data_IF_828154301820
#
_entry.id   IF_828154301820
#
_cell.length_a   1.000
_cell.length_b   1.000
_cell.length_c   1.000
_cell.angle_alpha   90.00
_cell.angle_beta   90.00
_cell.angle_gamma   90.00
#
_symmetry.space_group_name_H-M   'P 1'
#
loop_
_entity.id
_entity.type
_entity.pdbx_description
1 polymer ?
#
# COMPACT_ATOMS: atom_id res chain seq x y z
N UNK A 1 -24.19 -2.97 2.22
CA UNK A 1 -22.71 -3.14 2.31
C UNK A 1 -21.94 -2.39 2.78
N UNK A 2 -20.79 -2.75 3.75
CA UNK A 2 -20.57 -2.05 4.29
C UNK A 2 -19.19 -0.80 3.58
N UNK A 3 -19.11 0.42 3.31
CA UNK A 3 -18.58 1.25 2.56
C UNK A 3 -17.13 1.50 3.58
N UNK A 4 -16.52 0.95 4.60
CA UNK A 4 -15.76 1.27 5.47
C UNK A 4 -15.04 0.24 6.39
N UNK A 5 -13.93 -0.05 6.64
CA UNK A 5 -14.08 -0.89 7.14
C UNK A 5 -12.58 -0.36 8.79
N UNK A 6 -12.90 -0.88 9.76
CA UNK A 6 -12.03 -0.21 10.62
C UNK A 6 -11.22 -1.32 11.93
N UNK A 7 -10.13 -0.95 12.47
CA UNK A 7 -9.44 -1.89 13.25
C UNK A 7 -10.34 -1.90 14.62
N UNK A 8 -10.74 -2.49 15.50
CA UNK A 8 -11.52 -2.93 16.51
C UNK A 8 -10.96 -3.23 17.88
N UNK A 9 -10.67 -2.83 18.84
CA UNK A 9 -9.95 -3.60 20.41
C UNK A 9 -10.65 -4.50 20.47
N UNK A 10 -11.84 -4.52 20.85
CA UNK A 10 -12.55 -6.40 20.40
C UNK A 10 -13.57 -6.68 19.82
N UNK A 11 -13.75 -7.84 19.48
CA UNK A 11 -15.08 -7.96 18.42
C UNK A 11 -15.14 -7.99 16.87
N UNK A 12 -13.46 -8.10 16.54
CA UNK A 12 -12.98 -7.70 15.18
C UNK A 12 -12.85 -8.89 14.85
N UNK A 13 -12.50 -9.36 13.37
CA UNK A 13 -11.72 -10.79 12.79
C UNK A 13 -10.24 -11.03 12.55
N UNK A 14 -9.83 -11.69 13.34
CA UNK A 14 -8.20 -11.79 13.26
C UNK A 14 -8.03 -11.66 11.37
N UNK A 15 -6.90 -10.53 11.49
CA UNK A 15 -6.26 -10.15 10.35
C UNK A 15 -4.86 -9.86 10.38
N UNK A 16 -3.94 -10.22 9.99
CA UNK A 16 -2.43 -10.61 9.73
C UNK A 16 -1.88 -9.96 8.29
N UNK A 17 -1.01 -9.33 8.57
CA UNK A 17 0.23 -8.80 7.25
C UNK A 17 0.75 -8.52 8.22
N UNK A 18 1.85 -8.98 7.12
CA UNK A 18 3.87 -8.45 7.42
C UNK A 18 4.16 -7.45 6.51
N UNK A 19 4.80 -7.17 6.63
CA UNK A 19 5.32 -5.90 5.71
C UNK A 19 6.76 -5.46 5.60
N UNK A 20 7.31 -4.95 4.82
CA UNK A 20 8.73 -4.46 4.74
C UNK A 20 8.84 -3.28 4.39
N UNK A 21 9.71 -2.13 4.57
CA UNK A 21 9.93 -1.04 3.73
C UNK A 21 10.96 -1.27 2.72
N UNK A 22 11.00 -1.50 1.39
CA UNK A 22 11.50 -1.74 0.42
C UNK A 22 12.18 -0.21 0.00
N UNK A 23 12.00 0.75 0.06
CA UNK A 23 12.35 2.38 -0.34
C UNK A 23 11.77 3.64 0.25
N UNK A 24 12.14 4.54 0.54
CA UNK A 24 11.46 5.36 1.14
C UNK A 24 12.02 6.58 0.23
N UNK A 25 10.79 7.96 0.19
CA UNK A 25 10.97 9.04 -0.89
C UNK A 25 10.86 10.19 -0.12
N UNK A 26 11.88 11.62 -0.87
CA UNK A 26 11.42 12.30 -0.21
C UNK A 26 11.81 12.70 0.89
N UNK A 27 12.75 13.89 1.11
CA UNK A 27 13.92 13.87 2.47
C UNK A 27 12.54 14.90 3.59
N UNK A 28 12.92 14.16 4.80
CA UNK A 28 11.45 14.70 6.05
C UNK A 28 11.39 16.43 5.85
N UNK A 29 10.17 16.67 6.00
CA UNK A 29 9.74 17.60 6.01
C UNK A 29 9.38 18.54 7.54
N UNK A 30 10.01 17.87 8.59
CA UNK A 30 9.86 17.86 9.89
C UNK A 30 10.57 17.49 10.44
N UNK A 31 10.69 17.97 12.15
CA UNK A 31 11.88 17.46 13.06
C UNK A 31 11.35 15.95 13.63
N UNK A 32 10.45 15.40 12.83
CA UNK A 32 9.98 13.68 13.19
C UNK A 32 10.90 13.04 12.21
N UNK A 33 11.74 13.63 11.35
CA UNK A 33 12.87 13.02 10.35
C UNK A 33 11.98 11.58 9.43
N UNK A 34 10.65 11.52 9.29
CA UNK A 34 10.32 10.55 8.66
C UNK A 34 9.94 11.09 7.08
N UNK A 35 10.13 9.73 6.36
CA UNK A 35 10.19 10.33 5.19
C UNK A 35 8.72 10.49 4.32
N UNK A 36 8.83 11.13 3.46
CA UNK A 36 7.68 11.57 2.86
C UNK A 36 6.34 10.61 2.31
N UNK A 37 7.13 9.55 1.66
CA UNK A 37 6.58 8.34 1.05
C UNK A 37 7.42 6.94 1.39
N UNK A 38 6.93 6.14 0.92
CA UNK A 38 7.62 4.70 0.98
C UNK A 38 6.63 3.61 0.51
N UNK A 39 7.51 2.54 -0.07
CA UNK A 39 7.52 1.84 -1.30
C UNK A 39 7.58 0.40 -0.01
N UNK A 40 6.08 -0.27 -0.01
CA UNK A 40 6.33 -1.37 1.00
C UNK A 40 5.78 -2.44 0.70
N UNK A 41 6.78 -3.86 0.89
CA UNK A 41 6.20 -4.95 0.37
C UNK A 41 4.95 -5.76 1.29
N UNK A 42 3.86 -6.34 1.01
CA UNK A 42 2.84 -6.79 2.30
C UNK A 42 2.86 -8.23 2.08
N UNK A 43 2.81 -9.22 3.04
CA UNK A 43 2.34 -10.14 2.61
C UNK A 43 1.10 -10.65 3.56
N UNK A 44 0.48 -10.78 3.10
CA UNK A 44 -1.28 -11.65 3.63
C UNK A 44 -1.17 -12.68 4.19
N UNK A 45 -0.68 -13.26 5.19
CA UNK A 45 -1.10 -14.60 6.09
C UNK A 45 -2.97 -14.56 6.21
N UNK A 46 -3.77 -13.53 5.95
CA UNK A 46 -5.41 -13.46 5.94
C UNK A 46 -5.71 -12.58 4.95
N UNK A 47 -6.96 -12.61 4.27
CA UNK A 47 -7.74 -11.75 3.72
C UNK A 47 -8.79 -11.16 3.76
N UNK A 48 -8.40 -10.55 5.06
CA UNK A 48 -10.25 -9.69 5.05
C UNK A 48 -10.19 -8.47 3.91
N UNK A 49 -11.11 -8.16 3.80
CA UNK A 49 -11.80 -6.59 3.26
C UNK A 49 -11.13 -6.25 3.75
N UNK A 50 -10.45 -5.01 2.80
CA UNK A 50 -9.32 -3.90 2.58
C UNK A 50 -8.32 -3.83 3.95
N UNK A 51 -7.93 -5.15 4.23
CA UNK A 51 -7.26 -5.55 5.42
C UNK A 51 -5.81 -4.42 5.10
N UNK A 52 -5.09 -4.45 3.98
CA UNK A 52 -3.88 -3.99 3.81
C UNK A 52 -4.32 -2.01 3.98
N UNK A 53 -5.34 -1.70 3.24
CA UNK A 53 -5.50 -0.39 3.57
C UNK A 53 -5.97 0.02 4.77
N UNK A 54 -6.53 -0.84 5.50
CA UNK A 54 -7.20 -0.36 6.87
C UNK A 54 -5.74 -0.68 7.76
N UNK A 55 -4.80 -1.59 7.63
CA UNK A 55 -3.85 -1.84 8.51
C UNK A 55 -2.52 -0.64 8.59
N UNK A 56 -2.49 -0.23 7.06
CA UNK A 56 -1.54 1.00 6.73
C UNK A 56 -1.94 2.00 7.26
N UNK A 57 -3.40 2.28 7.37
CA UNK A 57 -3.98 3.41 7.92
C UNK A 57 -3.70 3.66 8.78
N UNK A 58 -4.02 2.63 9.65
CA UNK A 58 -4.31 2.40 11.23
C UNK A 58 -3.09 2.71 12.12
N UNK A 59 -1.85 2.11 11.33
CA UNK A 59 -0.21 2.81 11.56
C UNK A 59 0.42 4.56 11.23
N UNK A 60 -0.66 4.79 10.63
CA UNK A 60 -0.50 6.86 10.61
C UNK A 60 0.21 6.61 8.74
N UNK A 61 0.33 5.65 8.03
CA UNK A 61 0.62 5.37 6.74
C UNK A 61 -0.09 4.80 5.54
N UNK A 62 -1.57 5.74 5.65
CA UNK A 62 -1.97 5.37 4.45
C UNK A 62 -1.49 5.29 3.19
N UNK A 63 -2.30 4.47 2.03
CA UNK A 63 -1.99 4.10 0.79
C UNK A 63 -1.98 5.44 0.24
N UNK A 64 -1.15 6.01 -0.44
CA UNK A 64 -1.29 7.02 -1.79
C UNK A 64 -2.53 6.70 -2.74
N UNK A 65 -3.24 8.10 -2.98
CA UNK A 65 -4.53 7.92 -3.80
C UNK A 65 -5.42 6.97 -3.53
N UNK A 66 -5.60 6.24 -1.55
CA UNK A 66 -6.81 5.63 -1.56
C UNK A 66 -7.83 6.96 -1.15
N UNK A 67 -9.14 6.70 -1.93
CA UNK A 67 -10.53 7.56 -1.52
C UNK A 67 -11.33 7.37 -0.04
N UNK A 68 -10.83 6.27 0.28
CA UNK A 68 -11.46 5.87 1.93
C UNK A 68 -11.02 6.02 3.00
N UNK A 69 -9.68 5.68 2.73
CA UNK A 69 -8.36 5.46 3.92
C UNK A 69 -7.72 6.69 4.17
N UNK A 70 -7.22 6.88 2.83
CA UNK A 70 -6.48 8.38 2.80
C UNK A 70 -6.64 9.50 3.79
N UNK A 71 -6.50 8.93 4.84
CA UNK A 71 -6.65 10.09 5.82
C UNK A 71 -5.79 11.59 6.08
N UNK A 72 -5.99 12.63 5.53
CA UNK A 72 -4.94 13.96 5.58
C UNK A 72 -4.82 14.03 3.95
N UNK A 73 -4.37 15.17 3.62
CA UNK A 73 -3.36 15.46 2.79
C UNK A 73 -2.16 15.27 2.85
N UNK A 74 -1.37 14.11 2.07
CA UNK A 74 -0.02 14.06 1.71
C UNK A 74 0.65 15.69 1.86
N UNK A 75 2.18 15.16 1.88
CA UNK A 75 3.03 16.34 1.57
C UNK A 75 2.65 17.21 0.40
N UNK A 76 3.07 18.78 -0.03
CA UNK A 76 2.51 19.48 -1.57
C UNK A 76 3.04 18.51 -2.59
N UNK A 77 4.09 18.17 -2.24
CA UNK A 77 5.12 17.67 -3.24
C UNK A 77 4.58 15.92 -3.88
N UNK A 78 4.03 15.21 -2.62
CA UNK A 78 3.58 13.65 -3.07
C UNK A 78 2.43 14.09 -3.59
N UNK A 79 1.53 14.91 -3.26
CA UNK A 79 0.07 15.49 -3.90
C UNK A 79 0.25 15.78 -5.57
N UNK A 80 1.35 16.97 -5.66
CA UNK A 80 2.26 16.74 -7.01
C UNK A 80 2.07 15.37 -8.04
N UNK A 81 3.00 14.45 -7.23
CA UNK A 81 3.30 13.30 -7.66
C UNK A 81 2.43 12.38 -8.23
N UNK A 82 1.79 11.95 -7.16
CA UNK A 82 0.09 11.29 -7.53
C UNK A 82 -0.43 12.09 -8.63
N UNK A 83 -1.00 13.36 -8.71
CA UNK A 83 -1.43 13.70 -9.77
C UNK A 83 -1.16 13.50 -10.85
N UNK A 84 0.22 14.15 -10.73
CA UNK A 84 0.74 13.80 -12.56
C UNK A 84 1.06 12.24 -12.79
N UNK A 85 1.62 11.45 -12.05
CA UNK A 85 1.14 10.35 -12.12
C UNK A 85 -0.31 9.79 -12.92
N UNK A 86 -0.87 10.29 -12.75
CA UNK A 86 -2.47 9.78 -13.42
C UNK A 86 -3.10 8.95 -12.02
N UNK A 87 -2.60 8.61 -11.08
CA UNK A 87 -3.03 7.86 -9.88
C UNK A 87 -4.43 7.88 -9.35
N UNK A 88 -5.35 7.17 -9.63
CA UNK A 88 -6.64 7.70 -8.96
C UNK A 88 -7.40 6.46 -8.57
N UNK A 89 -7.28 5.77 -8.04
CA UNK A 89 -6.72 4.86 -6.90
C UNK A 89 -6.01 4.26 -5.52
N UNK A 90 -6.02 3.31 -5.18
CA UNK A 90 -4.99 3.07 -4.09
C UNK A 90 -3.85 3.03 -4.66
N UNK A 91 -2.64 2.96 -3.99
CA UNK A 91 -1.13 2.58 -4.76
C UNK A 91 -1.06 1.25 -4.35
N UNK A 92 -1.87 0.08 -4.68
CA UNK A 92 -1.68 -1.40 -4.01
C UNK A 92 -2.07 -1.84 -5.65
N UNK A 93 -0.74 -2.93 -5.48
CA UNK A 93 -0.54 -4.11 -6.67
C UNK A 93 -0.68 -5.47 -6.05
N UNK A 94 -0.82 -6.29 -6.94
CA UNK A 94 -0.56 -7.51 -6.31
C UNK A 94 0.09 -8.47 -7.25
N UNK A 95 1.80 -7.81 -6.50
CA UNK A 95 3.15 -7.94 -7.45
C UNK A 95 2.91 -9.85 -7.67
N UNK A 96 2.87 -10.43 -6.48
CA UNK A 96 3.39 -12.06 -6.49
C UNK A 96 1.89 -12.77 -5.86
N UNK A 97 1.81 -14.19 -6.82
CA UNK A 97 0.52 -14.85 -6.34
C UNK A 97 1.70 -16.44 -6.40
N UNK A 98 1.86 -17.31 -5.29
CA UNK A 98 2.20 -18.14 -5.01
C UNK A 98 1.36 -19.03 -4.48
N UNK A 99 0.91 -20.38 -4.92
CA UNK A 99 0.39 -21.73 -3.71
C UNK A 99 0.69 -22.85 -4.78
N UNK A 100 0.40 -23.78 -4.49
CA UNK A 100 0.84 -25.37 -4.68
C UNK A 100 -0.20 -25.67 -5.63
N UNK A 101 -0.26 -25.84 -7.01
CA UNK A 101 -1.14 -26.54 -7.88
C UNK A 101 -2.02 -27.58 -7.02
N UNK A 102 -3.52 -27.46 -7.26
CA UNK A 102 -4.07 -28.38 -6.65
C UNK A 102 -4.57 -29.38 -7.08
N UNK A 103 -3.87 -29.68 -8.42
CA UNK A 103 -3.64 -31.59 -9.10
C UNK A 103 -3.00 -32.02 -9.53
N UNK A 104 -1.25 -30.83 -9.97
CA UNK A 104 -0.30 -31.55 -9.53
C UNK A 104 0.68 -31.44 -8.24
N UNK A 105 0.20 -30.90 -7.62
CA UNK A 105 1.11 -30.91 -5.92
C UNK A 105 2.30 -29.73 -6.42
N UNK A 106 2.42 -29.33 -7.66
CA UNK A 106 3.55 -28.36 -8.05
C UNK A 106 3.57 -27.09 -7.58
N UNK A 107 4.63 -26.80 -7.34
CA UNK A 107 4.48 -25.04 -6.69
C UNK A 107 4.59 -24.13 -7.55
N UNK A 108 3.46 -22.95 -7.71
CA UNK A 108 3.58 -22.24 -8.59
C UNK A 108 3.56 -20.78 -8.42
N UNK A 109 4.44 -19.95 -9.12
CA UNK A 109 4.99 -18.63 -8.48
C UNK A 109 4.28 -17.63 -9.99
N UNK A 110 3.49 -16.69 -9.84
CA UNK A 110 2.98 -15.86 -11.11
C UNK A 110 3.67 -14.38 -10.68
N UNK A 111 4.19 -13.41 -11.57
CA UNK A 111 4.76 -11.92 -11.16
C UNK A 111 4.32 -11.12 -11.69
N UNK A 112 4.10 -10.11 -11.69
CA UNK A 112 3.73 -9.05 -12.70
C UNK A 112 3.91 -7.50 -12.23
N UNK A 113 4.26 -6.81 -13.38
CA UNK A 113 5.21 -5.62 -12.68
C UNK A 113 3.86 -4.71 -12.10
N UNK A 114 4.37 -3.40 -11.05
CA UNK A 114 3.72 -2.83 -11.11
C UNK A 114 3.06 -1.72 -12.38
N UNK A 115 1.36 -1.58 -12.15
CA UNK A 115 0.71 -0.87 -13.62
C UNK A 115 1.71 0.55 -13.48
N UNK A 116 1.28 1.09 -14.98
CA UNK A 116 2.30 2.37 -15.35
C UNK A 116 2.36 3.75 -14.46
N UNK A 117 1.01 3.85 -14.13
CA UNK A 117 0.38 4.49 -13.16
C UNK A 117 1.47 4.74 -11.71
N UNK A 118 1.93 3.50 -11.30
CA UNK A 118 2.39 3.17 -9.86
C UNK A 118 4.00 3.49 -10.22
N UNK A 119 4.37 3.08 -11.35
CA UNK A 119 5.99 3.20 -11.89
C UNK A 119 6.31 4.30 -12.23
N UNK A 120 5.60 5.46 -12.72
CA UNK A 120 5.71 6.98 -12.92
C UNK A 120 5.26 8.06 -12.06
N UNK A 121 4.42 6.96 -10.90
CA UNK A 121 5.05 8.13 -8.92
C UNK A 121 5.91 7.42 -8.73
N UNK A 122 6.26 6.08 -8.72
CA UNK A 122 7.50 5.97 -7.98
C UNK A 122 8.97 6.60 -8.56
N UNK A 123 9.12 7.18 -9.77
CA UNK A 123 9.51 8.29 -10.32
C UNK A 123 9.73 9.08 -9.67
N UNK A 124 8.88 9.89 -9.95
CA UNK A 124 8.23 11.33 -9.23
C UNK A 124 9.10 11.29 -8.39
N UNK A 125 8.32 10.40 -6.91
CA UNK A 125 8.80 10.07 -5.67
C UNK A 125 10.37 10.01 -5.70
N UNK A 126 10.85 9.62 -6.62
CA UNK A 126 12.03 9.91 -6.54
C UNK A 126 13.12 10.85 -6.72
N UNK A 127 12.57 11.05 -7.07
CA UNK A 127 12.91 13.02 -7.42
C UNK A 127 12.78 14.29 -6.49
N UNK A 128 12.27 13.71 -5.31
CA UNK A 128 11.94 14.52 -4.11
C UNK A 128 12.99 14.69 -3.20
#
# INVERSE_FOLDING_TARGET
DRKKMAVLKSGGREAITDYVVQQTFGRPAKASNAPLAARVACTLQTGRTHQIRVHMASRGSPLLGDPVYGSGSPAAPVRAAIAEAGLKRQALHAAILGFVHPVTGQPLRFETAPPEDMQRLEALLTDL
#
